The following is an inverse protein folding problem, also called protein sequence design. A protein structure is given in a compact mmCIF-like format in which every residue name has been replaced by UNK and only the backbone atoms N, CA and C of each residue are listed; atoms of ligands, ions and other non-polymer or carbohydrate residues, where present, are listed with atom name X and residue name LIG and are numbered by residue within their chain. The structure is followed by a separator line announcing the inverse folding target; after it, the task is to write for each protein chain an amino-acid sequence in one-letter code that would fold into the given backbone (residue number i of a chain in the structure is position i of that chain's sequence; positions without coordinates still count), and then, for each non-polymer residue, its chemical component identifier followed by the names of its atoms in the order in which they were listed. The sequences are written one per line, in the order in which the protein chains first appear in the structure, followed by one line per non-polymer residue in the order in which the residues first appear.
data_IF_285811438685
#
_entry.id   IF_285811438685
#
_cell.length_a   1.000
_cell.length_b   1.000
_cell.length_c   1.000
_cell.angle_alpha   90.00
_cell.angle_beta   90.00
_cell.angle_gamma   90.00
#
_symmetry.space_group_name_H-M   'P 1'
#
loop_
_entity.id
_entity.type
_entity.pdbx_description
1 polymer ?
#
# COMPACT_ATOMS: atom_id res chain seq x y z
N UNK A 1 -15.43 12.44 2.24
CA UNK A 1 -13.61 12.12 1.31
C UNK A 1 -13.27 13.62 1.01
N UNK A 2 -11.91 13.40 1.02
CA UNK A 2 -11.19 14.55 0.78
C UNK A 2 -10.51 14.69 -0.21
N UNK A 3 -10.02 13.70 -1.06
CA UNK A 3 -10.28 12.99 -2.51
C UNK A 3 -11.43 13.58 -3.14
N UNK A 4 -11.05 13.91 -4.42
CA UNK A 4 -11.79 14.21 -5.67
C UNK A 4 -12.96 12.70 -6.15
N UNK A 5 -13.91 12.56 -6.36
CA UNK A 5 -14.37 11.72 -6.31
C UNK A 5 -13.85 10.53 -7.78
N UNK A 6 -13.69 9.57 -7.65
CA UNK A 6 -12.93 8.24 -8.23
C UNK A 6 -14.16 7.75 -9.16
N UNK A 7 -13.60 7.75 -10.94
CA UNK A 7 -13.97 7.38 -11.93
C UNK A 7 -14.83 5.20 -11.12
N UNK A 8 -16.05 5.58 -11.07
CA UNK A 8 -17.59 4.44 -10.76
C UNK A 8 -16.78 2.98 -12.13
N UNK A 9 -16.12 3.24 -13.22
CA UNK A 9 -15.53 2.42 -13.95
C UNK A 9 -14.78 1.80 -13.29
N UNK A 10 -14.09 2.17 -12.14
CA UNK A 10 -13.10 0.90 -11.57
C UNK A 10 -13.50 -0.17 -10.88
N UNK A 11 -14.34 0.40 -10.04
CA UNK A 11 -15.19 -0.69 -9.33
C UNK A 11 -16.18 -1.31 -10.12
N UNK A 12 -16.75 -1.03 -10.75
CA UNK A 12 -17.83 -1.99 -12.09
C UNK A 12 -16.82 -2.73 -12.69
N UNK A 13 -15.58 -2.44 -13.30
CA UNK A 13 -14.58 -3.52 -13.93
C UNK A 13 -13.99 -4.18 -12.98
N UNK A 14 -13.89 -4.09 -11.77
CA UNK A 14 -13.42 -5.03 -10.58
C UNK A 14 -14.03 -6.00 -10.05
N UNK A 15 -15.69 -5.61 -9.73
CA UNK A 15 -16.87 -6.50 -9.95
C UNK A 15 -16.94 -7.83 -10.77
N UNK A 16 -16.84 -7.21 -12.12
CA UNK A 16 -17.30 -7.73 -13.18
C UNK A 16 -16.13 -9.06 -13.15
N UNK A 17 -14.77 -8.59 -13.08
CA UNK A 17 -13.42 -9.09 -13.21
C UNK A 17 -13.96 -10.61 -12.24
N UNK A 18 -14.07 -9.64 -10.42
CA UNK A 18 -14.95 -10.93 -9.56
C UNK A 18 -15.74 -11.87 -10.05
N UNK A 19 -16.84 -11.43 -10.54
CA UNK A 19 -17.80 -12.32 -11.13
C UNK A 19 -17.67 -13.18 -11.63
N UNK A 20 -16.83 -12.90 -12.90
CA UNK A 20 -16.04 -14.02 -14.07
C UNK A 20 -15.49 -14.84 -13.40
N UNK A 21 -15.30 -14.93 -12.21
CA UNK A 21 -14.29 -16.15 -11.79
C UNK A 21 -15.00 -16.68 -10.16
N UNK A 22 -16.46 -16.37 -9.95
CA UNK A 22 -17.13 -16.59 -9.15
C UNK A 22 -17.58 -18.31 -9.94
N UNK A 23 -18.19 -19.34 -9.00
CA UNK A 23 -18.90 -20.83 -9.48
C UNK A 23 -20.04 -20.39 -9.76
N UNK A 24 -20.69 -21.08 -10.72
CA UNK A 24 -22.35 -21.24 -10.75
C UNK A 24 -23.18 -21.00 -9.80
N UNK A 25 -24.35 -20.14 -9.78
CA UNK A 25 -25.13 -20.01 -8.18
C UNK A 25 -24.05 -19.73 -7.04
N UNK A 26 -23.70 -19.08 -7.33
CA UNK A 26 -22.95 -18.46 -6.07
C UNK A 26 -23.21 -16.82 -5.38
N UNK A 27 -23.63 -17.05 -3.97
CA UNK A 27 -23.48 -15.55 -3.39
C UNK A 27 -21.52 -15.24 -2.95
N UNK A 28 -21.26 -13.76 -3.11
CA UNK A 28 -20.53 -13.63 -2.34
C UNK A 28 -20.93 -12.14 -1.45
N UNK A 29 -20.46 -12.26 -0.22
CA UNK A 29 -20.48 -11.19 0.53
C UNK A 29 -19.53 -10.67 1.55
N UNK A 30 -19.37 -9.00 1.22
CA UNK A 30 -18.22 -8.38 1.76
C UNK A 30 -18.47 -7.39 2.95
N UNK A 31 -17.88 -7.33 4.10
CA UNK A 31 -18.26 -6.12 4.73
C UNK A 31 -17.16 -5.15 4.74
N UNK A 32 -18.06 -4.01 5.41
CA UNK A 32 -17.00 -3.02 5.58
C UNK A 32 -16.22 -3.20 7.04
N UNK A 33 -15.40 -2.35 6.86
CA UNK A 33 -14.24 -2.75 8.49
C UNK A 33 -15.04 -2.16 9.74
N UNK A 34 -14.72 -2.22 10.94
CA UNK A 34 -15.69 -1.71 12.29
C UNK A 34 -14.98 -0.35 12.43
N UNK A 35 -15.75 0.29 13.06
CA UNK A 35 -15.54 1.31 13.86
C UNK A 35 -14.56 1.16 15.06
N UNK A 36 -12.90 1.27 15.09
CA UNK A 36 -12.11 0.97 16.16
C UNK A 36 -12.43 1.79 17.48
N UNK A 37 -13.17 1.05 18.79
CA UNK A 37 -12.79 2.53 19.62
C UNK A 37 -11.31 2.37 20.02
N UNK A 38 -10.58 3.77 20.27
CA UNK A 38 -9.50 3.98 20.46
C UNK A 38 -9.36 4.06 22.33
N UNK A 39 -9.97 5.20 22.82
CA UNK A 39 -10.58 5.36 24.38
C UNK A 39 -11.78 5.60 24.53
N UNK A 40 -12.75 5.56 25.66
CA UNK A 40 -13.53 6.34 26.23
C UNK A 40 -14.69 6.02 25.16
N UNK A 41 -15.48 7.13 24.30
CA UNK A 41 -16.31 7.02 23.54
C UNK A 41 -15.31 7.47 22.47
N UNK A 42 -13.92 7.66 22.17
CA UNK A 42 -13.22 8.26 20.80
C UNK A 42 -12.73 7.09 19.94
N UNK A 43 -12.73 6.92 18.65
CA UNK A 43 -13.12 6.45 17.62
C UNK A 43 -11.22 6.62 17.08
N UNK A 44 -10.64 5.63 16.77
CA UNK A 44 -9.66 5.90 15.61
C UNK A 44 -10.32 5.79 14.14
N UNK A 45 -9.40 7.16 13.40
CA UNK A 45 -10.10 7.41 12.02
C UNK A 45 -10.26 5.95 11.20
N UNK A 46 -11.68 6.02 11.05
CA UNK A 46 -12.55 4.97 9.75
C UNK A 46 -11.16 4.47 8.65
N UNK A 47 -11.31 3.04 8.72
CA UNK A 47 -10.61 3.23 7.23
C UNK A 47 -11.27 1.75 6.81
N UNK A 48 -11.66 1.83 5.67
CA UNK A 48 -12.38 0.75 4.80
C UNK A 48 -11.54 -0.52 4.57
N UNK A 49 -12.53 -1.69 4.31
CA UNK A 49 -11.83 -3.11 4.14
C UNK A 49 -11.53 -2.64 2.92
N UNK A 50 -10.21 -3.03 2.49
CA UNK A 50 -9.77 -3.01 1.17
C UNK A 50 -10.08 -3.52 -0.06
N UNK A 51 -10.65 -4.65 0.19
CA UNK A 51 -11.54 -5.82 -0.81
C UNK A 51 -13.01 -4.69 -0.76
N UNK A 52 -13.72 -4.51 0.60
CA UNK A 52 -15.07 -3.99 -0.30
C UNK A 52 -15.07 -2.56 -1.15
N UNK A 53 -13.86 -1.76 -0.48
CA UNK A 53 -13.35 -0.30 -1.24
C UNK A 53 -13.07 -0.96 -2.58
N UNK A 54 -12.66 -1.83 -2.68
CA UNK A 54 -11.76 -2.32 -4.40
C UNK A 54 -13.13 -2.45 -5.19
N UNK A 55 -14.23 -3.21 -4.62
CA UNK A 55 -15.26 -3.57 -5.11
C UNK A 55 -16.56 -2.48 -5.46
N UNK A 56 -16.23 -1.33 -4.15
CA UNK A 56 -17.23 -0.33 -4.33
C UNK A 56 -17.10 1.36 -4.53
N UNK A 57 -15.47 1.24 -3.62
CA UNK A 57 -15.52 2.82 -3.83
C UNK A 57 -16.33 3.32 -2.56
N UNK A 58 -16.77 2.53 -1.50
CA UNK A 58 -17.63 3.22 -0.13
C UNK A 58 -16.60 3.56 0.90
N UNK A 59 -16.81 4.79 1.26
CA UNK A 59 -15.92 4.53 2.82
C UNK A 59 -16.67 4.60 4.11
N UNK A 60 -17.96 4.40 3.69
CA UNK A 60 -19.02 4.11 5.35
C UNK A 60 -19.07 2.83 5.88
N UNK A 61 -18.55 2.80 7.30
CA UNK A 61 -18.74 2.30 8.17
C UNK A 61 -20.16 1.27 8.00
N UNK A 62 -20.31 0.19 8.05
CA UNK A 62 -22.24 -0.87 8.35
C UNK A 62 -22.27 -0.57 6.95
N UNK A 63 -21.41 -0.71 6.11
CA UNK A 63 -21.82 -1.05 4.50
C UNK A 63 -21.14 -2.57 3.65
N UNK A 64 -22.38 -3.27 3.18
CA UNK A 64 -21.87 -4.14 2.48
C UNK A 64 -21.90 -4.21 1.19
N UNK A 65 -21.06 -5.10 0.19
CA UNK A 65 -21.08 -5.82 -0.91
C UNK A 65 -21.71 -6.75 -1.18
N UNK A 66 -22.78 -7.38 -2.09
CA UNK A 66 -23.71 -8.74 -2.11
C UNK A 66 -23.94 -8.71 -4.07
N UNK A 67 -22.81 -10.19 -4.06
CA UNK A 67 -22.87 -10.18 -5.52
C UNK A 67 -23.36 -11.54 -5.63
N UNK A 68 -24.38 -11.81 -6.60
CA UNK A 68 -25.14 -13.12 -6.50
C UNK A 68 -25.69 -13.15 -8.22
N UNK A 69 -24.61 -13.22 -9.50
CA UNK A 69 -24.84 -12.94 -10.23
C UNK A 69 -26.49 -13.96 -11.34
N UNK A 70 -26.38 -15.44 -10.35
CA UNK A 70 -27.72 -16.08 -11.05
C UNK A 70 -28.50 -15.69 -10.19
N UNK A 71 -28.82 -14.43 -9.96
CA UNK A 71 -30.60 -14.06 -9.07
C UNK A 71 -31.11 -13.96 -9.88
N UNK A 72 -32.21 -15.09 -9.67
CA UNK A 72 -33.87 -15.06 -10.41
C UNK A 72 -33.96 -13.34 -11.19
N UNK A 73 -34.03 -12.47 -10.28
CA UNK A 73 -34.02 -10.95 -10.09
C UNK A 73 -33.18 -10.07 -10.48
N UNK A 74 -32.75 -9.66 -11.43
CA UNK A 74 -31.70 -8.71 -11.97
C UNK A 74 -31.07 -8.22 -11.07
N UNK A 75 -32.38 -7.14 -10.59
CA UNK A 75 -32.28 -6.45 -9.89
C UNK A 75 -31.26 -6.39 -8.28
N UNK A 76 -31.10 -7.85 -7.91
CA UNK A 76 -30.42 -7.87 -6.99
C UNK A 76 -28.99 -8.95 -7.05
N UNK A 77 -28.35 -8.54 -8.50
CA UNK A 77 -27.64 -9.37 -8.96
C UNK A 77 -25.88 -8.79 -8.26
N UNK A 78 -26.14 -7.62 -7.74
CA UNK A 78 -24.84 -6.42 -7.79
C UNK A 78 -25.85 -5.63 -6.66
N UNK A 79 -25.73 -6.00 -5.26
CA UNK A 79 -26.26 -5.15 -4.26
C UNK A 79 -25.49 -4.11 -3.48
N UNK A 80 -25.72 -2.74 -3.21
CA UNK A 80 -24.86 -2.01 -2.43
C UNK A 80 -25.93 -1.94 -1.21
N UNK A 81 -25.45 -2.43 0.10
CA UNK A 81 -26.12 -2.38 1.57
C UNK A 81 -25.20 -1.06 2.28
N UNK A 82 -26.01 0.08 2.66
CA UNK A 82 -25.88 0.74 3.46
C UNK A 82 -26.64 0.80 4.83
N UNK A 83 -25.99 1.81 5.51
CA UNK A 83 -26.75 2.54 6.85
C UNK A 83 -28.09 3.69 6.12
N UNK A 84 -29.50 3.32 6.86
CA UNK A 84 -30.36 4.26 6.46
C UNK A 84 -29.62 5.40 7.57
N UNK A 85 -29.79 6.28 6.66
CA UNK A 85 -29.57 7.91 6.75
C UNK A 85 -30.72 8.40 7.84
N UNK A 86 -29.96 8.64 9.38
CA UNK A 86 -31.01 9.03 10.64
C UNK A 86 -30.17 10.50 10.95
N UNK A 87 -31.34 11.60 11.02
CA UNK A 87 -31.26 12.89 11.55
C UNK A 87 -30.24 12.87 12.50
N UNK A 88 -30.84 12.27 14.17
CA UNK A 88 -29.98 12.13 15.10
C UNK A 88 -28.35 11.83 14.89
N UNK A 89 -28.12 10.44 14.37
CA UNK A 89 -26.88 10.15 13.93
C UNK A 89 -25.92 11.12 13.22
N UNK A 90 -26.34 11.88 11.93
CA UNK A 90 -26.22 12.65 11.36
C UNK A 90 -25.56 13.76 12.23
N UNK A 91 -26.36 14.42 13.24
CA UNK A 91 -26.12 15.81 13.92
C UNK A 91 -25.02 15.47 14.71
N UNK A 92 -24.26 14.18 15.07
CA UNK A 92 -23.31 13.97 16.05
C UNK A 92 -22.27 13.52 14.94
N UNK A 93 -22.56 12.60 14.10
CA UNK A 93 -21.01 11.62 12.92
C UNK A 93 -20.62 12.09 12.15
N UNK A 94 -21.82 13.02 11.57
CA UNK A 94 -21.86 13.66 10.66
C UNK A 94 -22.99 13.06 9.16
N UNK A 95 -22.20 13.27 8.05
CA UNK A 95 -23.63 12.62 7.07
C UNK A 95 -23.50 11.33 6.59
N UNK A 96 -24.09 10.68 6.50
CA UNK A 96 -24.37 9.43 6.16
C UNK A 96 -24.58 9.00 4.36
N UNK A 97 -24.22 8.28 3.87
CA UNK A 97 -24.54 8.09 2.10
C UNK A 97 -26.03 7.68 1.82
N UNK A 98 -26.73 8.65 0.62
CA UNK A 98 -28.18 8.56 0.71
C UNK A 98 -27.92 7.42 -0.71
N UNK A 99 -29.14 6.56 -1.06
CA UNK A 99 -29.32 6.38 -1.87
C UNK A 99 -28.39 6.23 -3.12
N UNK A 100 -29.02 7.23 -3.70
CA UNK A 100 -28.28 8.29 -4.93
C UNK A 100 -26.37 8.28 -5.21
N UNK A 101 -26.12 8.70 -3.82
CA UNK A 101 -24.84 9.01 -3.91
C UNK A 101 -23.76 7.42 -3.42
N UNK A 102 -24.27 6.57 -3.33
CA UNK A 102 -23.93 5.23 -2.78
C UNK A 102 -23.68 4.45 -4.41
N UNK A 103 -25.06 4.96 -5.23
CA UNK A 103 -24.96 4.80 -6.95
C UNK A 103 -23.97 5.64 -7.92
N UNK A 104 -23.98 6.55 -7.46
CA UNK A 104 -23.19 7.62 -8.33
C UNK A 104 -21.32 7.05 -7.89
N UNK A 105 -21.59 6.74 -6.57
CA UNK A 105 -19.91 6.45 -6.34
C UNK A 105 -19.37 5.27 -6.89
N UNK A 106 -20.29 3.67 -6.28
CA UNK A 106 -19.67 2.52 -6.53
C UNK A 106 -20.75 2.00 -8.03
N UNK A 107 -21.22 3.17 -8.76
CA UNK A 107 -22.00 2.22 -9.86
C UNK A 107 -22.80 0.98 -10.00
N UNK A 108 -23.29 0.46 -8.73
CA UNK A 108 -23.84 0.06 -8.14
C UNK A 108 -25.62 0.68 -8.07
N UNK A 109 -26.20 0.03 -9.21
CA UNK A 109 -27.55 0.27 -9.25
C UNK A 109 -28.56 0.29 -7.79
N UNK A 110 -28.77 -0.99 -7.18
CA UNK A 110 -28.92 -1.58 -6.13
C UNK A 110 -29.21 -1.29 -5.15
N UNK A 111 -29.13 -0.21 -4.18
CA UNK A 111 -29.09 0.11 -2.58
C UNK A 111 -30.08 -0.72 -1.80
N UNK A 112 -29.79 -1.57 -0.41
CA UNK A 112 -31.27 -2.07 0.30
C UNK A 112 -30.10 -1.06 1.41
N UNK A 113 -30.79 -0.70 2.69
CA UNK A 113 -30.71 -0.58 3.23
C UNK A 113 -30.45 -1.63 4.93
N UNK A 114 -29.33 -1.69 5.44
CA UNK A 114 -29.23 -2.70 6.64
C UNK A 114 -30.57 -3.06 7.40
N UNK A 115 -31.42 -2.15 7.98
CA UNK A 115 -32.13 -2.44 8.43
C UNK A 115 -33.31 -3.50 8.38
N UNK A 116 -33.10 -3.90 7.03
CA UNK A 116 -34.12 -4.73 6.30
C UNK A 116 -33.20 -5.37 5.21
N UNK A 117 -32.09 -5.96 5.50
CA UNK A 117 -31.59 -6.90 4.79
C UNK A 117 -31.60 -8.60 5.47
N UNK A 118 -31.64 -8.31 5.99
CA UNK A 118 -31.98 -9.87 6.74
C UNK A 118 -33.08 -10.71 6.03
N UNK A 119 -33.86 -10.00 5.95
CA UNK A 119 -35.32 -10.05 4.83
C UNK A 119 -35.23 -10.77 3.43
N UNK A 120 -34.46 -9.97 3.11
CA UNK A 120 -34.07 -10.60 1.74
C UNK A 120 -32.81 -10.98 1.45
N UNK A 121 -31.63 -11.01 2.47
CA UNK A 121 -30.84 -12.03 2.50
C UNK A 121 -31.25 -13.38 2.35
N UNK A 122 -31.80 -13.94 3.41
CA UNK A 122 -32.12 -15.14 3.62
C UNK A 122 -32.14 -16.06 2.60
N UNK A 123 -33.48 -14.73 1.70
CA UNK A 123 -34.03 -16.04 0.39
C UNK A 123 -33.14 -16.03 -0.24
N UNK A 124 -32.35 -15.20 -0.89
CA UNK A 124 -31.02 -15.46 -1.70
C UNK A 124 -29.79 -16.41 -1.25
N UNK A 125 -29.96 -16.13 0.06
CA UNK A 125 -28.65 -17.67 0.56
C UNK A 125 -29.25 -18.85 0.32
N UNK A 126 -30.63 -18.94 0.33
CA UNK A 126 -31.54 -20.50 -0.23
C UNK A 126 -31.52 -20.87 -1.09
N UNK A 127 -31.12 -19.81 -2.42
CA UNK A 127 -31.59 -20.14 -3.80
C UNK A 127 -29.66 -20.22 -4.02
N UNK A 128 -28.83 -20.02 -3.00
CA UNK A 128 -27.09 -20.32 -3.77
C UNK A 128 -27.22 -21.52 -3.85
N UNK A 129 -26.03 -22.06 -4.26
CA UNK A 129 -25.64 -23.36 -4.11
C UNK A 129 -24.14 -23.08 -2.77
N UNK A 130 -23.78 -22.09 -3.56
CA UNK A 130 -22.29 -21.70 -2.71
C UNK A 130 -22.40 -20.10 -2.25
N UNK A 131 -21.45 -19.92 -1.05
CA UNK A 131 -21.46 -19.07 -0.19
C UNK A 131 -19.91 -18.16 -0.60
N UNK A 132 -19.80 -17.05 -0.99
CA UNK A 132 -18.30 -17.01 -1.18
C UNK A 132 -17.96 -15.57 0.46
N UNK A 133 -17.32 -16.03 0.89
CA UNK A 133 -16.67 -14.99 2.29
C UNK A 133 -15.50 -14.63 2.26
N UNK A 134 -15.01 -13.59 3.08
CA UNK A 134 -14.16 -12.79 3.03
C UNK A 134 -13.32 -13.04 4.46
N UNK A 135 -11.95 -13.13 3.91
CA UNK A 135 -11.57 -13.04 5.33
C UNK A 135 -9.85 -12.30 5.28
N UNK A 136 -9.02 -11.53 6.11
CA UNK A 136 -7.81 -11.00 5.53
C UNK A 136 -6.93 -12.16 5.52
N UNK A 137 -6.35 -12.71 4.45
CA UNK A 137 -5.49 -13.53 4.27
C UNK A 137 -4.47 -12.35 3.46
N UNK A 138 -3.83 -11.62 3.87
CA UNK A 138 -2.48 -10.90 3.75
C UNK A 138 -1.52 -12.16 4.83
N UNK A 139 -0.27 -12.39 3.96
CA UNK A 139 0.65 -13.02 4.89
C UNK A 139 1.03 -12.19 5.64
N UNK A 140 1.61 -11.11 5.78
CA UNK A 140 2.04 -10.00 6.12
C UNK A 140 0.97 -9.89 7.83
N UNK A 141 -0.26 -10.72 8.00
CA UNK A 141 -0.98 -10.18 8.89
C UNK A 141 -0.33 -10.51 10.25
N UNK A 142 -0.47 -9.63 10.95
CA UNK A 142 -0.13 -9.68 12.56
C UNK A 142 -0.86 -9.31 13.29
N UNK A 143 -2.31 -9.52 13.24
CA UNK A 143 -3.49 -9.32 13.60
C UNK A 143 -3.99 -10.31 14.61
N UNK A 144 -4.25 -10.21 16.16
CA UNK A 144 -5.14 -11.29 17.14
C UNK A 144 -6.51 -10.52 17.18
N UNK A 145 -6.75 -9.60 16.64
CA UNK A 145 -8.36 -8.94 17.31
C UNK A 145 -9.38 -9.47 15.76
N UNK A 146 -10.26 -10.17 16.08
CA UNK A 146 -11.34 -10.71 15.61
C UNK A 146 -11.94 -9.45 14.73
N UNK A 147 -11.77 -9.38 13.24
CA UNK A 147 -12.30 -8.44 11.81
C UNK A 147 -13.93 -8.65 12.01
N UNK A 148 -14.42 -7.97 11.39
CA UNK A 148 -15.74 -8.07 11.02
C UNK A 148 -16.09 -9.30 10.20
N UNK A 149 -15.52 -9.49 8.87
CA UNK A 149 -15.53 -10.45 8.31
C UNK A 149 -15.50 -11.90 8.59
N UNK A 150 -14.33 -12.22 10.10
CA UNK A 150 -14.60 -13.22 10.69
C UNK A 150 -15.24 -13.58 11.36
N UNK A 151 -15.88 -12.46 12.13
CA UNK A 151 -16.84 -12.66 12.73
C UNK A 151 -18.25 -13.16 11.69
N UNK A 152 -18.42 -12.61 10.63
CA UNK A 152 -19.41 -12.89 9.99
C UNK A 152 -19.14 -13.98 9.31
N UNK A 153 -18.02 -14.71 9.40
CA UNK A 153 -18.18 -15.93 8.44
C UNK A 153 -18.57 -16.72 9.66
N UNK A 154 -17.68 -16.94 10.73
CA UNK A 154 -18.82 -17.88 11.81
C UNK A 154 -20.00 -17.53 12.14
N UNK A 155 -20.69 -16.47 11.98
CA UNK A 155 -22.18 -16.31 11.90
C UNK A 155 -22.58 -16.97 10.76
N UNK A 156 -22.08 -17.04 9.81
CA UNK A 156 -23.00 -17.53 8.36
C UNK A 156 -22.86 -19.62 8.58
N UNK A 157 -21.54 -19.75 8.86
CA UNK A 157 -21.51 -21.10 9.40
C UNK A 157 -22.56 -21.79 10.72
N UNK A 158 -22.75 -20.96 11.46
CA UNK A 158 -23.72 -21.22 12.55
C UNK A 158 -24.99 -21.29 11.59
N UNK A 159 -25.36 -20.32 11.33
CA UNK A 159 -26.99 -20.40 10.68
C UNK A 159 -27.36 -20.98 9.39
N UNK A 160 -26.41 -21.23 8.81
CA UNK A 160 -26.52 -22.38 7.16
C UNK A 160 -25.60 -23.41 6.90
N UNK A 161 -25.25 -23.93 8.06
CA UNK A 161 -24.37 -25.31 8.34
C UNK A 161 -24.25 -25.60 7.68
N UNK A 162 -25.41 -26.50 6.34
CA UNK A 162 -25.08 -27.39 5.33
C UNK A 162 -24.85 -26.42 3.71
N UNK A 163 -24.55 -25.22 3.85
CA UNK A 163 -24.31 -24.33 2.35
C UNK A 163 -22.73 -24.62 2.14
N UNK A 164 -22.22 -24.75 0.71
CA UNK A 164 -20.82 -25.12 0.85
C UNK A 164 -20.11 -23.41 0.62
N UNK A 165 -19.27 -23.33 1.32
CA UNK A 165 -18.32 -21.86 1.32
C UNK A 165 -16.91 -22.18 1.14
N UNK A 166 -16.86 -21.01 0.44
CA UNK A 166 -15.86 -20.31 -0.60
C UNK A 166 -15.08 -18.89 -0.11
N UNK A 167 -13.15 -19.38 -0.38
CA UNK A 167 -13.00 -18.30 0.17
C UNK A 167 -12.47 -16.71 -1.15
N UNK A 168 -13.58 -15.92 -0.95
CA UNK A 168 -13.16 -15.11 -1.41
C UNK A 168 -11.41 -14.56 -1.97
N UNK A 169 -10.75 -14.32 -0.72
CA UNK A 169 -9.14 -13.78 -0.75
C UNK A 169 -8.78 -14.31 -1.99
N UNK A 170 -8.56 -15.89 -2.20
CA UNK A 170 -8.46 -16.46 -3.65
C UNK A 170 -8.44 -15.79 -4.82
N UNK A 171 -9.73 -15.20 -5.13
CA UNK A 171 -10.07 -14.50 -6.51
C UNK A 171 -9.09 -13.26 -6.27
N UNK A 172 -9.40 -12.68 -4.80
CA UNK A 172 -9.14 -10.96 -4.89
C UNK A 172 -7.51 -10.90 -4.88
N UNK A 173 -6.51 -11.95 -4.53
CA UNK A 173 -5.12 -12.03 -4.44
C UNK A 173 -4.95 -11.89 -6.38
N UNK A 174 -5.46 -12.91 -6.61
CA UNK A 174 -4.90 -12.44 -8.19
C UNK A 174 -5.59 -11.20 -8.55
N UNK A 175 -6.98 -10.79 -8.61
CA UNK A 175 -7.47 -9.50 -8.99
C UNK A 175 -6.78 -8.35 -8.94
N UNK A 176 -6.11 -8.15 -7.40
CA UNK A 176 -5.77 -7.07 -7.00
C UNK A 176 -4.50 -6.78 -7.08
N UNK A 177 -3.52 -7.98 -7.61
CA UNK A 177 -2.62 -8.06 -8.11
C UNK A 177 -2.06 -7.13 -9.71
N UNK A 178 -3.01 -7.28 -10.61
CA UNK A 178 -3.30 -6.49 -11.72
C UNK A 178 -4.07 -5.79 -11.47
N UNK A 179 -3.19 -4.39 -11.52
CA UNK A 179 -4.20 -2.98 -11.79
C UNK A 179 -4.30 -2.98 -13.01
N UNK A 180 -5.97 -1.88 -13.36
CA UNK A 180 -6.05 -1.69 -14.27
C UNK A 180 -5.76 -0.11 -14.63
N UNK A 181 -5.85 0.36 -16.24
CA UNK A 181 -5.58 1.73 -15.92
C UNK A 181 -5.62 2.43 -15.56
N UNK A 182 -6.86 2.16 -14.95
CA UNK A 182 -7.81 3.68 -13.94
C UNK A 182 -6.98 3.40 -12.93
N UNK A 183 -6.91 2.25 -12.48
CA UNK A 183 -6.00 2.05 -10.84
C UNK A 183 -4.84 2.47 -10.77
N UNK A 184 -3.91 2.87 -12.12
CA UNK A 184 -2.87 3.32 -12.11
C UNK A 184 -2.74 5.00 -12.09
N UNK A 185 -3.77 5.28 -12.83
CA UNK A 185 -3.79 7.02 -12.46
C UNK A 185 -4.05 7.38 -11.34
N UNK A 186 -4.84 6.70 -10.21
CA UNK A 186 -5.11 7.39 -9.08
C UNK A 186 -3.96 6.54 -8.12
N UNK A 187 -3.19 5.63 -8.29
CA UNK A 187 -1.82 5.68 -7.95
C UNK A 187 -0.86 6.80 -8.21
N UNK A 188 -0.56 7.11 -9.08
CA UNK A 188 -0.34 8.31 -10.28
C UNK A 188 -0.30 9.18 -9.08
N UNK A 189 -1.37 9.85 -8.79
CA UNK A 189 -1.85 10.78 -8.27
C UNK A 189 -1.44 10.92 -7.10
N UNK A 190 -1.44 9.74 -6.61
CA UNK A 190 -0.87 9.35 -4.99
C UNK A 190 0.69 10.15 -4.91
N UNK A 191 0.97 9.65 -5.72
CA UNK A 191 2.63 9.53 -6.06
C UNK A 191 2.57 10.79 -6.41
N UNK A 192 2.38 11.55 -7.10
CA UNK A 192 2.21 13.12 -7.64
C UNK A 192 2.69 14.24 -6.38
N UNK A 193 1.60 13.61 -5.67
CA UNK A 193 1.23 14.14 -4.13
C UNK A 193 2.30 14.35 -3.23
N UNK A 194 3.09 13.07 -3.45
CA UNK A 194 4.62 12.13 -2.53
C UNK A 194 5.61 13.35 -3.41
N UNK A 195 6.03 13.11 -4.79
CA UNK A 195 6.77 14.12 -5.61
C UNK A 195 6.69 15.77 -4.98
N UNK A 196 5.31 16.25 -4.87
CA UNK A 196 5.46 17.56 -4.82
C UNK A 196 6.06 17.71 -2.65
N UNK A 197 5.66 16.66 -2.15
CA UNK A 197 5.93 16.74 -0.74
C UNK A 197 7.57 16.49 -0.68
N UNK A 198 7.81 15.60 -1.47
CA UNK A 198 9.87 15.67 -1.28
C UNK A 198 10.32 16.80 -1.95
N UNK A 199 9.99 17.50 -2.55
CA UNK A 199 10.77 18.53 -3.36
C UNK A 199 10.66 20.06 -2.28
N UNK A 200 9.69 19.65 -1.62
CA UNK A 200 9.04 20.63 -0.47
C UNK A 200 10.04 20.42 0.98
N UNK A 201 9.77 19.31 1.15
CA UNK A 201 11.11 19.21 2.07
C UNK A 201 12.50 19.15 1.86
N UNK A 202 13.27 18.96 0.40
CA UNK A 202 14.00 19.86 0.00
C UNK A 202 14.68 21.10 0.71
N UNK A 203 13.88 21.85 0.75
CA UNK A 203 14.47 23.52 1.36
C UNK A 203 13.72 23.49 2.20
N UNK A 204 12.85 22.49 3.07
CA UNK A 204 12.99 22.68 4.72
C UNK A 204 14.17 21.80 5.58
N UNK A 205 14.86 20.44 4.81
CA UNK A 205 15.58 20.19 5.63
C UNK A 205 16.91 20.88 6.17
N UNK A 206 17.55 21.31 7.37
CA UNK A 206 18.99 21.44 7.49
C UNK A 206 19.23 21.51 9.19
N UNK A 207 20.21 21.51 8.98
CA UNK A 207 20.86 21.09 11.03
C UNK A 207 19.76 21.73 11.56
N UNK A 208 19.62 21.20 13.13
CA UNK A 208 19.04 21.96 13.99
C UNK A 208 17.48 21.70 13.76
N UNK A 209 16.76 21.53 12.53
CA UNK A 209 14.88 20.46 12.37
C UNK A 209 15.22 19.26 13.19
N UNK A 210 13.63 18.77 13.83
CA UNK A 210 13.63 17.68 14.50
C UNK A 210 13.00 16.87 13.72
N UNK A 211 13.04 15.32 13.22
CA UNK A 211 12.58 14.57 12.72
C UNK A 211 10.96 14.97 12.89
N UNK A 212 10.03 14.95 13.69
CA UNK A 212 9.05 15.38 14.11
C UNK A 212 8.39 16.72 13.13
N UNK A 213 9.13 17.36 13.13
CA UNK A 213 8.83 18.68 12.67
C UNK A 213 9.13 18.58 10.83
N UNK A 214 9.35 17.41 10.55
CA UNK A 214 9.62 16.83 9.03
C UNK A 214 8.39 16.14 8.87
N UNK A 215 8.05 15.02 9.56
CA UNK A 215 6.36 14.55 9.55
C UNK A 215 5.21 15.62 9.68
N UNK A 216 5.71 16.45 10.72
CA UNK A 216 4.31 17.38 10.42
C UNK A 216 4.37 18.06 9.33
N UNK A 217 5.43 18.63 8.40
CA UNK A 217 5.33 19.15 6.73
C UNK A 217 5.25 18.01 5.52
N UNK A 218 5.65 16.71 6.21
CA UNK A 218 5.07 16.00 5.35
C UNK A 218 2.80 15.43 5.27
N UNK A 219 2.77 15.59 7.15
CA UNK A 219 1.54 15.69 7.20
C UNK A 219 0.68 16.82 6.34
N UNK A 220 1.27 18.07 6.45
CA UNK A 220 0.41 19.32 6.38
C UNK A 220 0.17 19.16 4.94
N UNK A 221 1.37 19.06 3.83
CA UNK A 221 1.59 18.73 2.87
C UNK A 221 0.53 18.08 1.60
N UNK A 222 0.51 16.72 2.49
CA UNK A 222 -0.70 15.49 2.20
C UNK A 222 -1.87 16.23 2.35
N UNK A 223 -2.44 16.34 3.70
CA UNK A 223 -3.76 16.93 3.86
C UNK A 223 -4.10 18.34 2.39
N UNK A 224 -3.26 19.07 2.66
CA UNK A 224 -3.58 20.60 1.56
C UNK A 224 -3.24 19.89 0.19
N UNK A 225 -3.28 19.01 -0.19
CA UNK A 225 -3.53 18.23 -1.57
C UNK A 225 -4.35 17.26 -2.10
N UNK A 226 -5.15 17.01 -0.59
CA UNK A 226 -6.40 16.34 -0.67
C UNK A 226 -6.00 15.25 -0.60
N UNK A 227 -4.66 14.41 -0.16
CA UNK A 227 -4.87 12.94 0.19
C UNK A 227 -5.50 12.54 1.05
N UNK A 228 -6.12 11.30 1.38
CA UNK A 228 -6.33 10.98 2.05
C UNK A 228 -5.64 11.18 3.90
N UNK A 229 -4.63 11.03 3.56
CA UNK A 229 -3.27 11.16 4.35
C UNK A 229 -2.10 10.61 4.27
N UNK A 230 -1.27 10.19 5.34
CA UNK A 230 0.14 9.14 4.61
C UNK A 230 -0.41 7.73 4.66
N UNK A 231 -0.12 6.98 3.82
CA UNK A 231 -0.13 5.77 3.61
C UNK A 231 0.09 4.56 4.62
N UNK A 232 1.24 5.10 5.48
CA UNK A 232 1.97 4.20 6.63
C UNK A 232 2.22 5.48 7.50
N UNK A 233 2.86 5.07 8.20
CA UNK A 233 3.33 5.88 9.49
C UNK A 233 4.79 6.41 8.92
N UNK A 234 5.27 7.91 8.72
CA UNK A 234 6.08 8.32 8.20
C UNK A 234 7.27 7.99 8.65
N UNK A 235 8.50 6.94 7.98
CA UNK A 235 9.68 7.05 8.64
C UNK A 235 10.78 8.42 8.01
N UNK A 236 11.36 8.52 9.64
CA UNK A 236 11.95 9.90 9.05
C UNK A 236 13.33 9.67 10.37
N UNK A 237 14.32 9.36 9.72
CA UNK A 237 15.57 8.69 10.41
C UNK A 237 16.99 9.32 10.02
N UNK A 238 17.13 10.39 11.33
CA UNK A 238 18.26 11.25 10.92
C UNK A 238 19.77 10.03 11.51
N UNK A 239 20.79 10.30 10.87
CA UNK A 239 21.84 9.66 11.12
C UNK A 239 22.07 7.96 11.51
N UNK A 240 22.25 7.14 12.72
CA UNK A 240 21.89 6.04 13.28
C UNK A 240 21.00 5.14 13.11
N UNK A 241 19.73 6.33 13.34
CA UNK A 241 18.35 6.03 13.40
C UNK A 241 18.08 5.15 11.73
N UNK A 242 18.21 5.36 10.94
CA UNK A 242 18.41 5.09 9.36
C UNK A 242 19.13 3.58 9.01
N UNK A 243 19.26 2.97 10.22
CA UNK A 243 19.96 1.53 10.58
C UNK A 243 18.28 0.86 10.61
N UNK A 244 17.41 1.90 11.50
CA UNK A 244 16.27 0.68 12.10
C UNK A 244 14.86 1.00 10.65
N UNK A 245 14.49 -0.39 10.34
CA UNK A 245 13.42 -0.48 9.22
C UNK A 245 12.30 0.28 9.34
N UNK A 246 11.95 0.27 10.01
CA UNK A 246 10.62 0.73 10.13
C UNK A 246 10.51 1.86 11.90
N UNK A 247 11.58 2.89 11.97
CA UNK A 247 11.79 3.60 12.75
C UNK A 247 10.70 4.83 12.72
N UNK A 248 9.78 4.67 13.58
CA UNK A 248 8.61 5.75 13.70
C UNK A 248 8.81 6.89 14.84
N UNK A 249 9.69 6.83 15.91
CA UNK A 249 9.71 7.69 16.88
C UNK A 249 9.77 8.65 16.53
N UNK A 250 10.84 9.41 15.21
CA UNK A 250 10.64 10.39 14.85
C UNK A 250 11.11 11.69 15.94
N UNK A 251 12.06 11.47 16.79
CA UNK A 251 11.87 12.45 17.86
C UNK A 251 12.85 12.79 17.82
N UNK A 252 14.60 12.86 16.95
CA UNK A 252 15.91 13.12 17.02
C UNK A 252 15.83 14.46 16.79
N UNK A 253 17.18 15.33 16.86
CA UNK A 253 17.12 16.35 16.26
C UNK A 253 18.04 15.89 14.51
N UNK A 254 18.26 16.42 13.79
CA UNK A 254 19.10 16.12 12.70
C UNK A 254 20.22 16.88 12.48
N UNK A 255 21.42 15.98 12.82
CA UNK A 255 22.71 17.02 12.90
C UNK A 255 23.09 17.62 11.25
N UNK A 256 24.29 18.62 11.70
CA UNK A 256 25.25 18.65 10.54
C UNK A 256 25.99 17.45 10.46
N UNK A 257 25.95 17.08 9.16
CA UNK A 257 27.10 15.99 8.53
C UNK A 257 26.14 14.67 8.77
N UNK A 258 25.10 14.21 9.01
CA UNK A 258 24.41 13.18 9.48
C UNK A 258 23.38 13.23 7.44
N UNK A 259 23.18 12.45 7.44
CA UNK A 259 22.14 11.88 6.44
C UNK A 259 20.48 11.41 7.26
N UNK A 260 19.54 11.93 6.13
CA UNK A 260 18.24 11.58 6.66
C UNK A 260 17.56 10.75 5.76
N UNK A 261 17.31 9.09 6.24
CA UNK A 261 16.76 8.58 5.28
C UNK A 261 15.19 8.65 5.47
N UNK A 262 14.34 9.05 4.82
CA UNK A 262 12.98 9.55 4.99
C UNK A 262 11.91 8.91 3.56
N UNK A 263 11.40 7.71 4.47
CA UNK A 263 10.43 7.05 4.19
C UNK A 263 8.56 7.18 4.31
N UNK A 264 8.30 7.43 3.11
CA UNK A 264 6.91 8.40 3.35
C UNK A 264 5.92 7.71 1.95
N UNK A 265 5.27 8.08 1.73
CA UNK A 265 3.95 7.87 0.98
C UNK A 265 2.57 8.75 0.83
N UNK A 266 2.17 8.88 0.22
CA UNK A 266 0.45 9.77 0.11
C UNK A 266 -0.40 8.40 -0.12
N UNK A 267 -1.81 8.56 0.35
CA UNK A 267 -2.60 7.49 0.35
C UNK A 267 -3.87 8.69 -0.70
N UNK A 268 -4.23 8.45 -1.62
CA UNK A 268 -5.18 9.03 -2.45
C UNK A 268 -6.12 8.25 -3.38
N UNK A 269 -7.45 8.32 -2.15
CA UNK A 269 -8.40 7.41 -3.37
C UNK A 269 -8.50 6.18 -2.64
N UNK A 270 -7.24 6.23 -1.70
CA UNK A 270 -6.99 4.63 -0.91
C UNK A 270 -6.16 3.65 -1.45
N UNK A 271 -5.56 4.40 -2.57
CA UNK A 271 -4.34 4.22 -3.65
C UNK A 271 -3.11 4.38 -2.70
N UNK A 272 -1.96 3.84 -2.79
CA UNK A 272 -0.88 4.57 -2.12
C UNK A 272 -0.17 4.61 -2.88
N UNK A 273 0.84 5.55 -2.34
CA UNK A 273 2.75 5.85 -3.18
C UNK A 273 2.91 5.36 -1.95
N UNK A 274 4.60 4.50 -2.59
CA UNK A 274 5.36 4.15 -1.64
C UNK A 274 6.96 4.86 -2.16
N UNK A 275 7.76 5.68 -1.12
CA UNK A 275 8.84 6.53 -1.44
C UNK A 275 9.61 6.08 -0.35
N UNK A 276 10.84 6.11 -0.83
CA UNK A 276 12.49 6.29 0.15
C UNK A 276 13.54 7.18 -0.66
N UNK A 277 13.70 8.10 0.57
CA UNK A 277 15.44 9.16 -0.17
C UNK A 277 15.59 9.34 0.72
N UNK A 278 17.27 8.91 0.73
CA UNK A 278 18.51 9.92 1.79
C UNK A 278 18.74 10.53 1.40
N UNK A 279 18.90 11.75 2.01
CA UNK A 279 19.29 13.03 1.63
C UNK A 279 20.60 13.62 2.75
N UNK A 280 21.35 14.33 2.60
CA UNK A 280 22.50 15.22 3.60
C UNK A 280 21.82 16.10 4.10
N UNK A 281 21.72 16.28 5.59
CA UNK A 281 21.13 17.23 5.98
C UNK A 281 21.33 18.90 5.58
N UNK A 282 22.58 18.51 5.69
CA UNK A 282 23.16 19.61 5.44
C UNK A 282 23.27 20.62 4.05
N UNK A 283 22.70 19.62 3.40
CA UNK A 283 22.50 19.63 1.91
C UNK A 283 23.54 19.39 0.85
N UNK A 284 24.39 18.71 1.65
CA UNK A 284 25.98 18.43 0.98
C UNK A 284 26.38 16.90 1.51
N UNK A 285 26.20 15.55 0.57
CA UNK A 285 27.19 14.85 0.99
C UNK A 285 28.66 14.88 0.83
N UNK A 286 29.41 13.82 2.03
CA UNK A 286 30.47 13.53 2.50
C UNK A 286 31.00 12.83 0.93
N UNK A 287 32.42 12.60 0.98
CA UNK A 287 33.15 11.41 -0.22
C UNK A 287 32.49 9.96 -0.03
N UNK A 288 32.38 9.86 1.29
CA UNK A 288 31.93 7.96 2.01
C UNK A 288 30.59 8.45 1.59
N UNK A 289 29.03 9.23 1.83
CA UNK A 289 28.12 9.14 1.81
C UNK A 289 27.61 8.83 0.07
N UNK A 290 28.60 9.96 -0.77
CA UNK A 290 28.33 9.41 -2.19
C UNK A 290 28.58 8.51 -2.50
N UNK A 291 29.20 7.44 -2.03
CA UNK A 291 30.27 6.48 -2.64
C UNK A 291 29.13 5.46 -2.25
N UNK A 292 29.06 5.44 -1.18
CA UNK A 292 27.34 4.61 -0.76
C UNK A 292 26.10 4.18 -1.18
N UNK A 293 25.76 6.41 -1.66
CA UNK A 293 24.66 6.52 -2.04
C UNK A 293 24.56 6.09 -3.19
N UNK A 294 25.74 6.41 -4.46
CA UNK A 294 25.54 6.01 -5.94
C UNK A 294 25.63 4.26 -5.87
N UNK A 295 26.21 3.96 -4.65
CA UNK A 295 26.25 2.31 -4.81
C UNK A 295 24.94 1.33 -4.64
N UNK A 296 24.26 2.47 -3.78
CA UNK A 296 22.53 2.30 -3.65
C UNK A 296 21.39 2.56 -4.72
N UNK A 297 21.96 3.28 -5.40
CA UNK A 297 21.07 4.10 -6.95
C UNK A 297 21.86 2.68 -8.23
N UNK A 298 23.23 2.13 -7.90
CA UNK A 298 23.17 1.63 -8.98
C UNK A 298 22.27 0.25 -8.76
N UNK A 299 22.73 -0.32 -7.02
CA UNK A 299 21.46 -1.27 -7.12
C UNK A 299 20.25 -1.71 -7.32
N UNK A 300 19.62 0.11 -6.89
CA UNK A 300 18.29 0.31 -7.76
C UNK A 300 18.04 0.07 -8.62
N UNK A 301 18.80 0.58 -10.08
CA UNK A 301 19.16 0.39 -11.23
C UNK A 301 18.89 -1.11 -11.60
N UNK A 302 19.90 -1.62 -11.53
CA UNK A 302 19.90 -2.80 -11.52
C UNK A 302 18.69 -3.99 -10.92
N UNK A 303 18.10 -3.51 -10.06
CA UNK A 303 16.93 -4.45 -9.56
C UNK A 303 15.76 -3.84 -10.66
N UNK A 304 15.46 -2.56 -11.15
CA UNK A 304 14.82 -2.15 -12.06
C UNK A 304 14.61 -2.76 -13.18
N UNK A 305 15.81 -3.05 -13.70
CA UNK A 305 16.62 -4.12 -14.74
C UNK A 305 16.10 -5.63 -14.75
N UNK A 306 16.39 -6.09 -13.96
CA UNK A 306 15.69 -7.67 -13.52
C UNK A 306 14.22 -7.70 -13.55
N UNK A 307 13.45 -6.75 -12.54
CA UNK A 307 12.31 -6.72 -12.53
C UNK A 307 11.29 -6.91 -14.06
N UNK A 308 10.79 -7.83 -14.10
CA UNK A 308 10.04 -7.94 -15.33
C UNK A 308 9.44 -9.33 -15.49
N UNK A 309 8.02 -9.63 -16.48
CA UNK A 309 7.23 -10.22 -16.35
C UNK A 309 8.07 -11.49 -16.59
N UNK A 310 7.32 -12.75 -15.75
CA UNK A 310 8.14 -14.43 -15.64
C UNK A 310 8.91 -14.51 -14.84
N UNK A 311 9.59 -13.43 -13.97
CA UNK A 311 10.68 -13.73 -13.34
C UNK A 311 9.53 -13.81 -11.75
N UNK A 312 9.71 -14.92 -10.89
CA UNK A 312 9.51 -14.58 -9.39
C UNK A 312 10.04 -13.82 -8.86
N UNK A 313 9.54 -13.57 -7.39
CA UNK A 313 9.78 -12.41 -6.11
C UNK A 313 11.48 -13.49 -6.05
N UNK A 314 11.47 -14.33 -5.88
CA UNK A 314 12.23 -15.06 -5.10
C UNK A 314 13.83 -15.40 -5.89
N UNK A 315 13.45 -15.90 -7.58
CA UNK A 315 14.61 -15.62 -8.46
C UNK A 315 15.35 -13.94 -8.69
N UNK A 316 14.06 -13.29 -7.99
CA UNK A 316 14.67 -12.15 -8.43
C UNK A 316 15.17 -11.52 -7.18
N UNK A 317 15.12 -11.64 -6.06
CA UNK A 317 15.70 -11.32 -4.94
C UNK A 317 17.08 -12.20 -4.88
N UNK A 318 17.29 -13.35 -5.58
CA UNK A 318 18.55 -14.31 -5.82
C UNK A 318 19.88 -13.62 -6.53
N UNK A 319 19.00 -12.93 -7.60
CA UNK A 319 19.84 -12.25 -8.68
C UNK A 319 20.40 -10.84 -7.84
N UNK A 320 19.30 -10.18 -7.29
CA UNK A 320 19.84 -8.82 -6.38
C UNK A 320 20.88 -8.91 -5.36
N UNK A 321 20.55 -10.22 -4.53
CA UNK A 321 21.69 -11.18 -3.71
C UNK A 321 23.43 -10.64 -4.29
N UNK A 322 23.49 -11.45 -5.01
CA UNK A 322 24.18 -11.56 -5.94
C UNK A 322 25.18 -10.18 -6.19
N UNK A 323 24.19 -9.38 -7.25
CA UNK A 323 24.69 -8.02 -7.62
C UNK A 323 24.92 -7.42 -6.46
N UNK A 324 24.19 -7.45 -5.26
CA UNK A 324 24.25 -6.43 -3.88
C UNK A 324 26.22 -7.02 -3.29
N UNK A 325 26.75 -8.85 -3.50
CA UNK A 325 27.47 -8.62 -3.01
C UNK A 325 28.99 -8.37 -3.76
N UNK A 326 28.87 -7.68 -5.53
CA UNK A 326 30.12 -7.36 -5.73
C UNK A 326 29.65 -5.94 -5.79
N UNK A 327 28.41 -5.33 -5.24
CA UNK A 327 28.38 -3.88 -5.37
C UNK A 327 29.09 -3.71 -3.66
N UNK A 328 28.83 -4.50 -3.13
CA UNK A 328 29.77 -4.33 -1.50
C UNK A 328 31.07 -4.51 -1.25
N UNK A 329 31.76 -5.18 -2.31
CA UNK A 329 33.14 -5.78 -2.36
C UNK A 329 33.84 -4.43 -3.24
N UNK A 330 33.05 -3.67 -4.49
CA UNK A 330 33.77 -2.43 -4.71
C UNK A 330 33.40 -1.31 -4.01
N UNK A 331 32.83 -1.06 -3.02
CA UNK A 331 32.83 -0.14 -1.78
C UNK A 331 33.33 -0.42 -0.59
N UNK A 332 34.14 -1.45 -0.34
CA UNK A 332 34.96 -2.22 0.18
C UNK A 332 34.05 -2.55 2.05
N UNK A 333 33.13 -3.23 1.81
CA UNK A 333 32.07 -3.80 2.90
C UNK A 333 32.16 -5.14 3.33
N UNK A 334 32.49 -5.38 1.55
CA UNK A 334 32.97 -7.62 1.64
C UNK A 334 34.02 -7.22 1.20
N UNK A 335 34.88 -8.46 1.78
CA UNK A 335 35.91 -9.11 1.42
C UNK A 335 35.52 -10.44 0.83
N UNK A 336 36.89 -10.66 0.17
CA UNK A 336 37.12 -12.27 -0.49
C UNK A 336 37.03 -13.55 0.74
N UNK A 337 37.49 -13.01 1.69
CA UNK A 337 36.82 -14.07 2.89
C UNK A 337 35.36 -14.13 3.23
N UNK A 338 35.12 -12.73 4.04
CA UNK A 338 33.88 -12.92 3.82
C UNK A 338 32.72 -13.81 3.07
N UNK A 339 32.52 -13.93 1.68
CA UNK A 339 31.97 -14.69 0.58
C UNK A 339 32.23 -15.76 0.56
N UNK A 340 33.92 -16.17 0.83
CA UNK A 340 34.50 -17.52 0.99
C UNK A 340 33.36 -18.54 2.01
N UNK A 341 33.65 -17.66 3.16
CA UNK A 341 33.34 -18.33 4.34
C UNK A 341 31.71 -17.88 5.18
N UNK A 342 31.01 -17.55 3.56
CA UNK A 342 29.46 -17.08 3.89
C UNK A 342 28.39 -18.54 4.45
N UNK A 343 27.59 -18.23 5.18
CA UNK A 343 26.56 -19.26 5.36
C UNK A 343 25.67 -19.05 3.94
N UNK A 344 25.67 -20.28 3.72
CA UNK A 344 24.94 -20.95 2.20
C UNK A 344 23.18 -20.12 2.82
N UNK A 345 22.99 -20.32 3.92
CA UNK A 345 21.45 -19.82 4.20
C UNK A 345 21.60 -18.59 4.32
N UNK A 346 22.62 -17.82 4.79
CA UNK A 346 22.80 -16.36 5.58
C UNK A 346 24.16 -15.79 4.69
N UNK A 347 23.67 -15.52 3.28
CA UNK A 347 24.65 -14.96 2.33
C UNK A 347 25.42 -13.80 2.86
N UNK A 348 26.72 -13.35 2.73
CA UNK A 348 27.39 -12.28 3.31
C UNK A 348 27.12 -10.82 3.35
N UNK A 349 26.13 -10.73 2.19
CA UNK A 349 25.45 -9.53 1.46
C UNK A 349 24.80 -8.94 2.52
N UNK A 350 23.72 -9.82 3.05
CA UNK A 350 22.47 -9.62 4.21
C UNK A 350 23.03 -8.97 5.83
N UNK A 351 24.43 -9.20 5.90
CA UNK A 351 24.78 -7.97 6.87
C UNK A 351 24.22 -6.60 6.59
N UNK A 352 24.21 -5.80 5.21
CA UNK A 352 24.14 -4.89 4.68
C UNK A 352 22.65 -4.27 4.15
N UNK A 353 22.47 -5.56 3.71
CA UNK A 353 20.91 -5.42 2.72
C UNK A 353 20.56 -6.46 3.78
N UNK A 354 19.20 -6.52 4.63
CA UNK A 354 19.08 -7.32 5.62
C UNK A 354 17.31 -7.53 5.65
N UNK A 355 16.45 -7.04 4.43
CA UNK A 355 14.82 -6.59 4.19
C UNK A 355 14.85 -7.34 2.69
N UNK A 356 13.88 -7.19 2.56
CA UNK A 356 12.93 -7.82 1.16
C UNK A 356 12.79 -6.42 0.20
N UNK A 357 13.30 -6.32 -1.17
CA UNK A 357 14.24 -5.34 -2.26
C UNK A 357 12.39 -4.79 -2.55
N UNK A 358 11.48 -5.61 -3.05
CA UNK A 358 10.31 -5.44 -3.56
C UNK A 358 8.88 -6.10 -2.71
N UNK A 359 8.31 -5.67 -3.04
CA UNK A 359 6.71 -5.97 -2.73
C UNK A 359 5.47 -5.28 -3.92
N UNK A 360 4.55 -6.16 -3.40
CA UNK A 360 3.25 -5.57 -4.08
C UNK A 360 2.75 -3.95 -3.43
N UNK A 361 2.15 -3.19 -4.36
CA UNK A 361 1.55 -1.80 -3.84
C UNK A 361 -0.13 -1.52 -4.70
N UNK A 362 -0.62 -1.06 -4.10
CA UNK A 362 -1.90 -1.27 -4.50
C UNK A 362 -3.29 -0.02 -3.04
N UNK A 363 -4.03 -0.91 -2.78
CA UNK A 363 -5.00 -0.13 -1.98
C UNK A 363 -4.29 -0.27 -0.53
N UNK A 364 -3.48 -1.76 -0.52
CA UNK A 364 -2.62 -1.92 0.52
C UNK A 364 -1.09 -1.43 0.33
N UNK A 365 -0.51 -0.85 1.31
CA UNK A 365 1.00 -0.81 1.25
C UNK A 365 1.50 -1.88 0.61
N UNK A 366 1.77 -3.05 1.80
CA UNK A 366 2.30 -3.91 1.33
C UNK A 366 1.05 -5.03 0.67
N UNK A 367 0.77 -4.56 -0.64
CA UNK A 367 -0.73 -5.17 -1.27
C UNK A 367 -0.38 -6.75 -1.27
N UNK A 368 -1.39 -7.26 -1.75
CA UNK A 368 -1.84 -8.58 -1.87
C UNK A 368 -1.42 -9.08 -3.05
N UNK A 369 -0.24 -10.52 -3.13
CA UNK A 369 0.11 -10.60 -4.03
C UNK A 369 0.56 -12.31 -4.12
N UNK A 370 1.42 -12.69 -4.94
CA UNK A 370 2.38 -14.31 -4.36
C UNK A 370 3.82 -14.16 -4.86
N UNK A 371 4.55 -14.46 -3.78
CA UNK A 371 6.15 -14.51 -4.29
C UNK A 371 6.91 -15.62 -5.12
N UNK A 372 6.01 -16.66 -5.01
CA UNK A 372 6.12 -17.82 -5.54
C UNK A 372 5.72 -17.84 -7.21
N UNK A 373 4.66 -16.89 -7.85
CA UNK A 373 3.92 -16.89 -9.29
C UNK A 373 4.78 -16.04 -9.68
N UNK A 374 5.51 -16.41 -10.76
CA UNK A 374 5.88 -15.23 -12.27
C UNK A 374 4.92 -14.54 -11.75
N UNK A 375 5.72 -12.85 -11.92
CA UNK A 375 5.66 -11.19 -11.83
C UNK A 375 4.73 -11.63 -13.97
N UNK A 376 3.40 -11.16 -13.51
CA UNK A 376 2.71 -10.36 -14.28
C UNK A 376 2.46 -9.37 -15.17
N UNK A 377 2.45 -9.04 -16.42
CA UNK A 377 1.65 -7.15 -17.15
C UNK A 377 0.81 -6.92 -16.17
N UNK A 378 0.70 -5.27 -15.36
CA UNK A 378 -0.28 -4.93 -14.77
C UNK A 378 0.36 -4.74 -13.23
N UNK A 379 0.98 -5.61 -12.68
CA UNK A 379 1.15 -5.57 -11.23
C UNK A 379 2.61 -4.17 -10.94
N UNK A 380 2.22 -3.80 -9.79
CA UNK A 380 2.85 -2.93 -9.47
C UNK A 380 3.62 -3.48 -8.26
N UNK A 381 4.80 -3.01 -8.28
CA UNK A 381 6.06 -3.29 -6.73
C UNK A 381 6.74 -1.98 -6.29
N UNK A 382 7.10 -2.00 -5.46
CA UNK A 382 8.34 -1.17 -5.03
C UNK A 382 9.64 -1.99 -5.65
N UNK A 383 10.42 -1.24 -5.81
CA UNK A 383 11.74 -1.67 -5.50
C UNK A 383 12.83 -0.63 -4.29
N UNK A 384 13.40 -1.18 -3.61
CA UNK A 384 13.65 -0.40 -1.97
C UNK A 384 15.05 -0.93 -1.66
N UNK A 385 15.93 -1.18 -2.82
CA UNK A 385 17.40 -1.80 -2.06
C UNK A 385 17.66 -0.65 -0.83
N UNK A 386 18.37 -1.31 0.36
CA UNK A 386 19.09 -0.63 1.30
C UNK A 386 20.53 -0.66 1.25
N UNK A 387 21.28 0.05 1.67
CA UNK A 387 23.20 -0.31 2.19
C UNK A 387 22.65 0.57 4.03
N UNK A 388 22.78 -0.37 4.98
CA UNK A 388 23.45 -0.22 6.08
C UNK A 388 24.40 -0.27 6.64
N UNK A 389 25.02 0.47 7.38
CA UNK A 389 26.71 0.21 7.44
C UNK A 389 26.55 0.78 8.82
N UNK A 390 26.51 -0.10 10.21
CA UNK A 390 26.71 -0.16 12.23
C UNK A 390 28.17 0.55 12.18
N UNK A 391 28.85 0.09 11.25
CA UNK A 391 30.59 0.69 11.54
C UNK A 391 30.54 2.18 11.15
N UNK A 392 29.69 2.51 10.68
CA UNK A 392 29.79 4.10 9.55
C UNK A 392 28.07 4.64 10.25
N UNK A 393 27.48 4.10 10.71
CA UNK A 393 26.16 4.89 11.38
C UNK A 393 25.41 5.56 10.73
N UNK A 394 24.88 4.79 9.27
CA UNK A 394 24.31 4.99 7.97
C UNK A 394 23.81 4.34 7.61
N UNK A 395 23.11 4.29 7.19
CA UNK A 395 22.01 4.16 6.48
C UNK A 395 21.48 4.77 5.21
N UNK A 396 21.50 4.17 4.02
CA UNK A 396 20.72 4.40 2.96
C UNK A 396 19.74 3.57 1.74
N UNK A 397 18.64 4.19 1.91
CA UNK A 397 17.85 3.33 1.14
C UNK A 397 16.88 4.54 0.12
N UNK A 398 16.87 3.86 -0.97
CA UNK A 398 16.32 4.35 -2.32
C UNK A 398 15.04 3.36 -3.04
N UNK A 399 13.89 4.61 -3.13
CA UNK A 399 12.33 3.45 -3.31
C UNK A 399 11.82 3.86 -4.35
N UNK A 400 11.61 3.25 -5.74
CA UNK A 400 10.58 3.94 -6.52
C UNK A 400 9.43 2.79 -6.63
N UNK A 401 8.20 3.52 -7.20
CA UNK A 401 7.28 2.23 -7.32
C UNK A 401 7.12 2.03 -9.17
N UNK A 402 6.97 0.82 -9.76
CA UNK A 402 7.26 0.45 -10.76
C UNK A 402 5.83 -0.31 -10.95
N UNK A 403 5.02 -0.23 -12.16
CA UNK A 403 4.34 -0.59 -12.53
C UNK A 403 4.75 -1.51 -13.99
N UNK A 404 4.36 -2.94 -13.72
CA UNK A 404 5.00 -3.83 -14.57
C UNK A 404 3.83 -3.66 -16.30
N UNK A 405 4.86 -3.87 -17.09
CA UNK A 405 4.28 -3.75 -18.49
C UNK A 405 4.73 -5.02 -19.10
N UNK A 406 3.82 -5.29 -20.45
CA UNK A 406 3.97 -6.53 -21.24
C UNK A 406 5.56 -6.19 -21.68
N UNK A 407 6.28 -5.55 -21.71
CA UNK A 407 8.21 -5.75 -22.29
C UNK A 407 8.55 -5.52 -20.80
N UNK A 408 8.30 -5.17 -19.84
CA UNK A 408 9.30 -5.05 -19.09
C UNK A 408 8.93 -4.11 -17.67
N UNK A 409 9.36 -2.86 -17.03
CA UNK A 409 8.78 -2.10 -16.33
C UNK A 409 8.97 -0.73 -17.16
N UNK A 410 7.73 0.35 -16.11
CA UNK A 410 7.87 1.65 -16.17
C UNK A 410 8.04 2.01 -14.31
N UNK A 411 8.99 2.69 -14.42
CA UNK A 411 9.09 3.65 -13.17
C UNK A 411 7.69 4.79 -13.13
N UNK A 412 7.15 4.57 -12.10
CA UNK A 412 6.09 5.73 -11.95
C UNK A 412 6.28 6.99 -11.29
N UNK A 413 7.45 6.97 -10.67
CA UNK A 413 8.29 8.06 -10.11
C UNK A 413 9.73 8.44 -10.44
N UNK A 414 10.09 8.18 -11.75
CA UNK A 414 11.21 8.88 -12.80
C UNK A 414 10.98 10.19 -12.60
N UNK A 415 10.36 11.27 -12.54
CA UNK A 415 10.57 12.29 -12.82
C UNK A 415 11.25 12.96 -10.64
N UNK A 416 10.93 12.34 -9.87
CA UNK A 416 11.45 12.32 -8.37
C UNK A 416 12.90 12.35 -8.05
N UNK A 417 13.26 13.79 -7.97
CA UNK A 417 14.70 13.49 -8.01
C UNK A 417 15.16 12.86 -7.35
N UNK A 418 16.26 12.14 -7.95
CA UNK A 418 17.24 10.85 -7.83
C UNK A 418 18.52 10.40 -7.14
N UNK A 419 19.09 11.39 -7.99
CA UNK A 419 20.63 11.33 -8.07
C UNK A 419 21.06 12.24 -7.09
N UNK A 420 22.51 12.41 -6.78
CA UNK A 420 23.33 13.31 -6.09
C UNK A 420 23.19 14.68 -6.25
N UNK A 421 23.29 14.39 -7.68
CA UNK A 421 23.49 16.55 -8.00
C UNK A 421 21.90 16.68 -7.79
N UNK A 422 21.47 16.25 -8.45
CA UNK A 422 19.81 16.90 -8.47
C UNK A 422 19.70 16.98 -6.86
N UNK A 423 19.54 16.26 -5.85
CA UNK A 423 19.70 16.65 -4.89
C UNK A 423 20.10 17.91 -4.01
N UNK A 424 21.64 17.69 -4.56
CA UNK A 424 22.38 18.46 -3.62
C UNK A 424 21.70 19.68 -4.39
N UNK A 425 21.34 20.38 -5.63
CA UNK A 425 21.10 21.55 -6.40
C UNK A 425 19.88 21.45 -5.70
N UNK A 426 18.55 20.92 -5.74
CA UNK A 426 17.53 21.73 -4.90
C UNK A 426 17.68 22.41 -3.72
N UNK A 427 18.50 20.98 -2.85
CA UNK A 427 18.64 21.80 -1.49
C UNK A 427 19.24 23.15 -1.37
N UNK A 428 19.85 23.64 -2.48
CA UNK A 428 20.65 25.08 -2.30
C UNK A 428 19.95 26.18 -2.66
N UNK A 429 18.01 25.54 -3.31
CA UNK A 429 17.64 26.99 -3.07
C UNK A 429 17.29 27.56 -2.52
N UNK A 430 16.85 28.74 -2.59
CA UNK A 430 15.81 29.11 -1.66
C UNK A 430 14.30 28.98 -1.14
N UNK A 431 13.88 28.93 -0.14
CA UNK A 431 12.37 28.13 0.22
C UNK A 431 11.70 28.97 -0.81
N UNK A 432 10.54 28.48 -1.25
CA UNK A 432 9.42 29.63 -1.61
C UNK A 432 8.70 30.13 -0.64
#
# INVERSE_FOLDING_TARGET
MKYLPLNPEIFIQNRKRFVSQMDKNSIAIFNSNDEMPANGDALYPFIQNSDLFWLSGIEQADSMVILFPDNPDPKYREVLVLQRPNELKEKWNGHLLRAKEGVDISGIKTVVWLDVLDGLLQPWIHLADSIYLNTNENDRKANEVSTRDYRYAAYMHIRYPLHNYKRSAKILKELRAIKTHLEIEVIQKAIDITDNTFRRLLGFIKPGVTEYEIDAEISHSFLSQRATGPAYGSIIASGDNARILHYVDNNQECKDGDLILMDFGASYGNYNADLTRTVPVNGKFSKRQKIVYNACLDLHHFCASVLKPGITINEYTEKVGDEATKVFQKIGLLNKTDIKNEDPENKAYRKYLYHGISHHLGIDVHDIGTKTEPVKAGMVFTIEPGIYIEEEQMGVRIENNFWITKNGNKDLMKNIPITVEEIEALMKQPRP
#
